data_IF_795561193557
#
_entry.id   IF_795561193557
#
_cell.length_a   1.000
_cell.length_b   1.000
_cell.length_c   1.000
_cell.angle_alpha   90.00
_cell.angle_beta   90.00
_cell.angle_gamma   90.00
#
_symmetry.space_group_name_H-M   'P 1'
#
loop_
_entity.id
_entity.type
_entity.pdbx_description
1 polymer ?
#
# COMPACT_ATOMS: atom_id res chain seq x y z
N UNK A 1 0.42 1.01 0.04
CA UNK A 1 1.40 0.55 -0.58
C UNK A 1 0.61 -0.26 -1.28
N UNK A 2 0.95 -0.54 -2.82
CA UNK A 2 -0.05 -1.41 -3.91
C UNK A 2 1.38 -2.19 -4.76
N UNK A 3 1.60 -3.17 -5.42
CA UNK A 3 2.36 -3.10 -6.79
C UNK A 3 1.64 -2.77 -7.62
N UNK A 4 2.64 -2.01 -8.82
CA UNK A 4 2.46 -1.57 -9.42
C UNK A 4 1.69 -2.83 -11.29
N UNK A 5 1.16 -2.02 -11.39
CA UNK A 5 -0.13 -3.51 -12.29
C UNK A 5 0.60 -4.16 -13.02
N UNK A 6 1.77 -3.82 -13.84
CA UNK A 6 2.64 -5.00 -13.98
C UNK A 6 3.13 -5.94 -13.58
N UNK A 7 3.32 -5.88 -12.52
CA UNK A 7 4.21 -6.81 -11.49
C UNK A 7 2.76 -7.93 -11.04
N UNK A 8 3.36 -9.45 -11.05
CA UNK A 8 2.73 -10.24 -10.56
C UNK A 8 2.58 -10.45 -8.97
N UNK A 9 1.22 -10.78 -8.69
CA UNK A 9 0.81 -10.94 -7.01
C UNK A 9 0.41 -12.11 -6.99
N UNK A 10 1.60 -13.29 -6.69
CA UNK A 10 0.89 -14.46 -5.94
C UNK A 10 0.03 -14.79 -5.18
N UNK A 11 0.44 -13.75 -3.91
CA UNK A 11 -0.61 -13.61 -2.62
C UNK A 11 -1.86 -13.35 -3.31
N UNK A 12 -2.27 -12.36 -4.08
CA UNK A 12 -3.61 -11.98 -4.53
C UNK A 12 -3.79 -12.61 -5.19
N UNK A 13 -3.23 -13.47 -6.21
CA UNK A 13 -4.10 -14.83 -7.33
C UNK A 13 -4.08 -16.01 -6.25
N UNK A 14 -3.29 -16.42 -4.80
CA UNK A 14 -3.85 -17.44 -4.23
C UNK A 14 -5.12 -16.74 -3.42
N UNK A 15 -5.70 -16.03 -2.98
CA UNK A 15 -6.63 -15.39 -1.94
C UNK A 15 -8.02 -15.53 -3.10
N UNK A 16 -7.44 -14.90 -4.24
CA UNK A 16 -8.63 -15.31 -5.25
C UNK A 16 -9.34 -16.64 -5.68
N UNK A 17 -8.14 -17.68 -5.82
CA UNK A 17 -8.86 -18.86 -5.63
C UNK A 17 -9.52 -19.36 -4.43
N UNK A 18 -9.00 -19.12 -3.10
CA UNK A 18 -9.57 -19.25 -2.02
C UNK A 18 -10.64 -18.85 -1.94
N UNK A 19 -11.29 -17.26 -2.19
CA UNK A 19 -12.54 -17.11 -2.74
C UNK A 19 -13.59 -18.06 -3.45
N UNK A 20 -13.12 -18.18 -4.49
CA UNK A 20 -13.40 -19.22 -5.79
C UNK A 20 -14.33 -20.27 -5.13
N UNK A 21 -12.73 -20.85 -3.76
CA UNK A 21 -13.40 -22.19 -3.41
C UNK A 21 -14.91 -22.73 -2.62
N UNK A 22 -14.69 -20.88 -1.46
CA UNK A 22 -15.93 -20.76 -0.82
C UNK A 22 -17.20 -20.27 -1.56
N UNK A 23 -17.28 -20.46 -2.84
CA UNK A 23 -18.48 -19.82 -3.42
C UNK A 23 -18.68 -18.66 -4.12
N UNK A 24 -17.79 -17.30 -3.69
CA UNK A 24 -17.59 -16.31 -4.31
C UNK A 24 -16.87 -16.01 -6.09
N UNK A 25 -17.68 -16.29 -6.60
CA UNK A 25 -17.13 -16.31 -8.44
C UNK A 25 -17.61 -15.17 -8.90
N UNK A 26 -17.82 -14.13 -7.98
CA UNK A 26 -18.06 -12.62 -8.94
C UNK A 26 -16.76 -11.84 -8.63
N UNK A 27 -15.66 -12.46 -7.86
CA UNK A 27 -14.19 -12.15 -7.67
C UNK A 27 -13.04 -12.25 -8.76
N UNK A 28 -13.09 -10.92 -9.78
CA UNK A 28 -12.73 -11.69 -10.98
C UNK A 28 -11.16 -11.39 -10.23
N UNK A 29 -10.68 -10.28 -9.20
CA UNK A 29 -8.91 -9.99 -9.29
C UNK A 29 -9.50 -9.73 -7.58
N UNK A 30 -7.76 -9.91 -7.24
CA UNK A 30 -7.29 -9.89 -5.89
C UNK A 30 -6.34 -8.85 -6.05
N UNK A 31 -5.66 -8.18 -5.63
CA UNK A 31 -4.06 -7.26 -5.42
C UNK A 31 -4.53 -7.19 -3.50
N UNK A 32 -3.16 -7.45 -3.22
CA UNK A 32 -2.78 -7.35 -2.11
C UNK A 32 -1.66 -5.92 -1.55
N UNK A 33 -1.88 -4.88 -0.75
CA UNK A 33 -0.91 -4.81 -0.15
C UNK A 33 -0.60 -4.11 0.60
N UNK A 34 0.16 -3.27 1.46
CA UNK A 34 1.04 -2.80 2.68
C UNK A 34 0.02 -1.67 3.14
N UNK A 35 -0.39 -1.82 4.03
CA UNK A 35 -1.01 -0.53 5.12
C UNK A 35 0.13 -0.34 5.90
N UNK A 36 0.53 0.99 6.31
CA UNK A 36 1.94 1.04 7.39
C UNK A 36 1.03 2.72 7.87
N UNK A 37 1.09 2.92 9.17
CA UNK A 37 1.15 3.95 9.87
C UNK A 37 2.35 4.84 10.65
N UNK A 38 2.52 5.48 10.59
CA UNK A 38 3.75 6.17 11.35
C UNK A 38 3.18 7.52 12.05
N UNK A 39 3.26 7.65 13.15
CA UNK A 39 3.25 8.23 14.35
C UNK A 39 4.77 9.21 13.92
N UNK A 40 4.86 10.82 13.46
CA UNK A 40 6.04 11.62 13.47
C UNK A 40 5.36 13.15 13.89
N UNK A 41 6.15 13.70 14.38
CA UNK A 41 6.61 15.35 14.79
C UNK A 41 6.56 16.20 13.83
N UNK A 42 6.40 16.79 13.39
CA UNK A 42 6.32 17.96 12.16
C UNK A 42 5.63 19.80 12.67
N UNK A 43 6.54 20.51 12.44
CA UNK A 43 5.86 21.66 12.47
C UNK A 43 4.77 22.59 11.44
N UNK A 44 4.04 21.16 10.54
CA UNK A 44 3.25 21.65 9.82
C UNK A 44 2.72 20.21 9.05
N UNK A 45 1.66 20.37 8.81
CA UNK A 45 1.26 19.17 7.50
C UNK A 45 2.08 19.02 6.18
N UNK A 46 2.48 19.81 5.79
CA UNK A 46 3.64 19.89 4.59
C UNK A 46 4.84 19.48 4.44
N UNK A 47 5.46 19.87 5.72
CA UNK A 47 6.99 19.37 6.41
C UNK A 47 6.62 17.70 6.61
N UNK A 48 5.68 17.53 7.35
CA UNK A 48 5.23 15.92 7.39
C UNK A 48 5.26 15.34 6.36
N UNK A 49 4.33 15.87 5.31
CA UNK A 49 4.09 15.24 4.47
C UNK A 49 5.12 14.97 3.58
N UNK A 50 6.30 15.98 2.89
CA UNK A 50 7.40 16.19 2.74
C UNK A 50 8.88 14.74 3.12
N UNK A 51 8.53 15.00 4.24
CA UNK A 51 9.32 14.02 5.25
C UNK A 51 8.65 12.36 5.03
N UNK A 52 7.61 12.45 5.13
CA UNK A 52 6.58 10.67 4.85
C UNK A 52 7.60 10.35 3.45
N UNK A 53 7.31 11.30 2.42
CA UNK A 53 7.46 10.86 0.62
C UNK A 53 8.98 10.56 0.76
N UNK A 54 9.79 11.48 1.58
CA UNK A 54 11.15 11.11 1.59
C UNK A 54 11.59 9.73 2.48
N UNK A 55 10.65 9.32 3.11
CA UNK A 55 10.95 8.13 4.16
C UNK A 55 10.35 6.92 3.22
N UNK A 56 9.05 6.88 2.56
CA UNK A 56 8.47 5.93 1.70
C UNK A 56 9.63 5.63 0.27
N UNK A 57 10.53 6.71 0.21
CA UNK A 57 11.00 6.25 -1.47
C UNK A 57 12.17 5.79 -0.79
N UNK A 58 13.09 5.64 0.16
CA UNK A 58 14.23 5.80 0.40
C UNK A 58 14.07 4.44 1.55
N UNK A 59 13.06 3.95 2.18
CA UNK A 59 12.98 2.53 2.68
C UNK A 59 11.54 2.05 2.83
N UNK A 60 10.61 2.64 2.63
CA UNK A 60 9.00 1.95 3.19
C UNK A 60 9.04 0.79 1.64
N UNK A 61 8.45 1.71 0.76
CA UNK A 61 8.73 0.91 -0.58
C UNK A 61 9.82 0.78 -1.62
N UNK A 62 9.66 -0.50 -2.32
CA UNK A 62 10.19 -0.82 -3.37
C UNK A 62 9.94 0.14 -4.95
N UNK A 63 10.63 1.55 -5.09
CA UNK A 63 10.14 1.84 -6.09
C UNK A 63 9.98 1.43 -7.67
N UNK A 64 11.00 0.37 -7.71
CA UNK A 64 10.99 -0.50 -9.08
C UNK A 64 9.38 -1.22 -8.92
N UNK A 65 8.90 -2.18 -8.04
CA UNK A 65 7.89 -2.96 -8.16
C UNK A 65 6.28 -2.38 -7.43
N UNK A 66 6.56 -1.41 -6.55
CA UNK A 66 5.61 -0.47 -5.92
C UNK A 66 4.97 0.74 -5.93
N UNK A 67 3.98 1.31 -5.79
CA UNK A 67 3.52 2.12 -5.60
C UNK A 67 2.97 2.56 -4.45
N UNK A 68 2.80 3.95 -4.23
CA UNK A 68 2.65 4.20 -2.50
C UNK A 68 1.98 5.57 -2.79
N UNK A 69 1.02 5.04 -1.62
CA UNK A 69 -0.05 6.93 -1.53
C UNK A 69 0.09 7.13 0.12
N UNK A 70 0.34 8.41 0.28
CA UNK A 70 0.23 9.14 1.79
C UNK A 70 -0.71 9.52 2.00
N UNK A 71 -1.12 9.50 3.55
CA UNK A 71 -2.60 10.59 3.93
C UNK A 71 -2.10 10.61 5.36
N UNK A 72 -2.16 12.45 5.96
CA UNK A 72 -1.75 12.56 7.01
C UNK A 72 -2.67 13.63 7.38
N UNK A 73 -2.44 13.09 8.64
CA UNK A 73 -3.92 13.69 9.82
C UNK A 73 -2.96 14.21 11.26
N UNK A 74 -3.69 15.00 11.39
CA UNK A 74 -3.88 15.80 12.43
C UNK A 74 -3.66 14.98 13.80
N UNK A 75 -2.86 14.67 14.83
CA UNK A 75 -3.65 13.56 15.38
C UNK A 75 -4.52 14.70 16.53
N UNK A 76 -5.53 14.16 17.08
CA UNK A 76 -6.57 14.85 17.75
C UNK A 76 -6.22 15.63 19.59
#
# INVERSE_FOLDING_TARGET
MTLRPSVLDPAGTAVRSGLSHMGYDNVSKVRIGKYIEVDLTARSKALAQEQLDRICNQLLANPVIENYCVEVFEAA
#
